data_IF_044999028137
#
_entry.id   IF_044999028137
#
_cell.length_a   1.000
_cell.length_b   1.000
_cell.length_c   1.000
_cell.angle_alpha   90.00
_cell.angle_beta   90.00
_cell.angle_gamma   90.00
#
_symmetry.space_group_name_H-M   'P 1'
#
loop_
_entity.id
_entity.type
_entity.pdbx_description
1 polymer ?
#
# COMPACT_ATOMS: atom_id res chain seq x y z
N UNK A 1 21.53 -39.33 3.63
CA UNK A 1 19.71 -39.45 4.13
C UNK A 1 19.27 -38.53 3.43
N UNK A 2 18.48 -38.45 2.95
CA UNK A 2 17.33 -37.28 1.76
C UNK A 2 16.18 -37.20 2.88
N UNK A 3 16.06 -35.68 3.24
CA UNK A 3 14.35 -35.21 3.75
C UNK A 3 13.91 -34.21 2.77
N UNK A 4 12.88 -34.46 2.69
CA UNK A 4 11.82 -34.08 1.42
C UNK A 4 11.25 -32.19 1.98
N UNK A 5 12.15 -31.69 2.19
CA UNK A 5 11.47 -30.07 2.56
C UNK A 5 12.31 -29.38 1.08
N UNK A 6 11.19 -29.57 0.56
CA UNK A 6 11.76 -28.67 -0.93
C UNK A 6 11.93 -27.14 -0.24
N UNK A 7 13.20 -26.86 -0.69
CA UNK A 7 13.64 -25.15 -0.67
C UNK A 7 12.77 -24.30 -1.41
N UNK A 8 11.96 -24.29 -0.96
CA UNK A 8 10.74 -22.63 -1.09
C UNK A 8 12.14 -22.08 -1.28
N UNK A 9 12.20 -22.03 -2.49
CA UNK A 9 13.42 -20.87 -3.09
C UNK A 9 12.78 -19.51 -3.00
N UNK A 10 13.43 -18.78 -1.79
CA UNK A 10 12.82 -17.26 -1.77
C UNK A 10 12.15 -16.89 -3.00
N UNK A 11 11.36 -16.63 -4.09
CA UNK A 11 10.92 -16.05 -4.65
C UNK A 11 11.74 -15.05 -5.25
N UNK A 12 13.27 -14.47 -5.50
CA UNK A 12 13.83 -13.47 -5.62
C UNK A 12 13.12 -13.09 -6.73
N UNK A 13 12.11 -11.84 -7.29
CA UNK A 13 11.92 -10.99 -8.11
C UNK A 13 12.93 -10.97 -9.23
N UNK A 14 12.20 -11.51 -10.36
CA UNK A 14 13.71 -11.75 -11.34
C UNK A 14 13.69 -10.90 -11.88
N UNK A 15 13.61 -9.22 -11.62
CA UNK A 15 14.07 -7.84 -11.75
C UNK A 15 13.30 -7.14 -11.28
N UNK A 16 13.86 -5.90 -10.81
CA UNK A 16 13.35 -4.57 -10.11
C UNK A 16 12.55 -4.15 -10.95
N UNK A 17 12.46 -4.79 -12.58
CA UNK A 17 11.07 -4.15 -13.58
C UNK A 17 10.16 -4.75 -13.13
N UNK A 18 10.22 -5.99 -12.75
CA UNK A 18 8.74 -6.56 -12.55
C UNK A 18 8.26 -6.29 -11.44
N UNK A 19 8.98 -5.89 -10.35
CA UNK A 19 8.56 -5.63 -9.40
C UNK A 19 7.93 -4.38 -9.43
N UNK A 20 8.03 -3.34 -10.20
CA UNK A 20 8.04 -1.67 -10.72
C UNK A 20 6.67 -2.65 -11.32
N UNK A 21 6.75 -2.69 -12.53
CA UNK A 21 5.46 -3.33 -13.70
C UNK A 21 4.47 -3.85 -12.25
N UNK A 22 4.55 -4.92 -11.87
CA UNK A 22 3.74 -5.21 -10.65
C UNK A 22 2.74 -4.11 -9.88
N UNK A 23 3.69 -3.60 -9.48
CA UNK A 23 3.56 -2.50 -8.49
C UNK A 23 2.22 -1.24 -8.64
N UNK A 24 3.10 -0.72 -9.73
CA UNK A 24 2.40 0.22 -11.39
C UNK A 24 0.88 -0.65 -11.48
N UNK A 25 0.95 -2.07 -12.03
CA UNK A 25 -0.50 -2.71 -12.62
C UNK A 25 -1.34 -2.51 -11.46
N UNK A 26 -1.36 -2.80 -10.20
CA UNK A 26 -2.08 -3.09 -9.49
C UNK A 26 -2.49 -1.33 -8.38
N UNK A 27 -1.54 -0.47 -8.91
CA UNK A 27 -2.16 1.07 -8.38
C UNK A 27 -2.64 2.06 -9.31
N UNK A 28 -3.06 1.40 -11.03
CA UNK A 28 -3.88 2.09 -11.85
C UNK A 28 -4.84 0.99 -11.96
N UNK A 29 -5.79 1.76 -11.09
CA UNK A 29 -7.16 0.30 -11.25
C UNK A 29 -7.70 1.40 -12.12
N UNK A 30 -8.61 0.46 -13.13
CA UNK A 30 -9.81 1.13 -13.67
C UNK A 30 -10.64 1.88 -13.30
N UNK A 31 -11.18 1.35 -12.43
CA UNK A 31 -12.18 2.43 -11.98
C UNK A 31 -11.85 3.86 -11.40
N UNK A 32 -10.74 4.68 -11.03
CA UNK A 32 -10.30 5.53 -10.23
C UNK A 32 -9.95 6.59 -11.50
N UNK A 33 -9.66 5.88 -13.43
CA UNK A 33 -9.28 6.78 -13.54
C UNK A 33 -10.62 7.42 -14.72
N UNK A 34 -11.86 6.64 -14.57
CA UNK A 34 -12.78 7.22 -15.32
C UNK A 34 -13.82 7.68 -14.42
N UNK A 35 -13.95 7.95 -12.96
CA UNK A 35 -14.49 8.66 -12.01
C UNK A 35 -13.60 9.85 -12.05
N UNK A 36 -12.15 9.60 -11.68
CA UNK A 36 -11.53 10.93 -12.35
C UNK A 36 -11.84 11.62 -13.07
N UNK A 37 -12.23 10.84 -14.54
CA UNK A 37 -12.43 12.12 -15.84
C UNK A 37 -13.69 12.41 -15.60
N UNK A 38 -14.83 11.98 -14.92
CA UNK A 38 -15.96 12.57 -14.76
C UNK A 38 -16.10 13.69 -13.70
N UNK A 39 -15.16 13.40 -12.62
CA UNK A 39 -15.53 14.44 -11.67
C UNK A 39 -14.55 15.45 -12.06
N UNK A 40 -13.64 15.53 -12.75
CA UNK A 40 -12.48 16.82 -13.60
C UNK A 40 -13.70 16.89 -14.55
N UNK A 41 -14.40 16.60 -15.35
CA UNK A 41 -15.25 17.15 -16.43
C UNK A 41 -16.22 18.57 -15.70
N UNK A 42 -16.62 18.10 -14.66
CA UNK A 42 -17.73 18.54 -13.78
C UNK A 42 -17.52 19.39 -12.99
N UNK A 43 -15.94 19.63 -11.94
CA UNK A 43 -15.58 20.47 -11.21
C UNK A 43 -14.25 21.70 -11.66
N UNK A 44 -14.59 22.09 -12.61
CA UNK A 44 -13.69 23.27 -13.48
C UNK A 44 -12.58 22.66 -14.45
N UNK A 45 -12.52 21.38 -14.55
CA UNK A 45 -11.39 20.83 -15.53
C UNK A 45 -10.05 20.95 -14.75
N UNK A 46 -9.13 21.88 -15.44
CA UNK A 46 -8.12 22.33 -15.13
C UNK A 46 -7.56 22.45 -14.02
N UNK A 47 -8.16 23.67 -13.66
CA UNK A 47 -8.24 23.96 -12.41
C UNK A 47 -7.79 23.06 -10.78
N UNK A 48 -9.01 22.03 -11.30
CA UNK A 48 -9.00 21.42 -10.58
C UNK A 48 -8.16 19.93 -10.74
N UNK A 49 -7.58 19.56 -11.24
CA UNK A 49 -6.55 18.53 -11.50
C UNK A 49 -5.24 19.15 -11.14
N UNK A 50 -5.47 20.44 -11.64
CA UNK A 50 -3.88 21.15 -10.77
C UNK A 50 -3.71 20.92 -9.27
N UNK A 51 -5.15 21.02 -8.58
CA UNK A 51 -5.28 21.25 -7.34
C UNK A 51 -4.72 19.51 -6.80
N UNK A 52 -5.56 18.60 -7.78
CA UNK A 52 -5.64 17.50 -7.31
C UNK A 52 -4.01 16.50 -7.55
N UNK A 53 -3.59 17.02 -8.44
CA UNK A 53 -1.92 16.84 -8.71
C UNK A 53 -0.62 17.26 -7.76
N UNK A 54 -1.11 18.30 -7.27
CA UNK A 54 -0.38 19.13 -5.67
C UNK A 54 -0.89 18.32 -4.49
N UNK A 55 -1.82 17.71 -4.23
CA UNK A 55 -2.53 16.94 -3.20
C UNK A 55 -1.77 15.46 -3.29
N UNK A 56 -1.48 15.37 -4.45
CA UNK A 56 -1.00 13.87 -4.69
C UNK A 56 0.69 13.57 -4.40
N UNK A 57 1.43 14.60 -5.27
CA UNK A 57 2.79 15.13 -4.68
C UNK A 57 3.10 15.05 -3.61
N UNK A 58 1.97 16.13 -2.26
CA UNK A 58 2.53 16.46 -1.31
C UNK A 58 2.02 15.02 0.37
N UNK A 59 0.84 14.95 -0.44
CA UNK A 59 0.15 13.95 0.58
C UNK A 59 0.28 12.36 -0.01
N UNK A 60 0.23 12.14 -1.17
CA UNK A 60 0.52 10.55 -1.89
C UNK A 60 1.83 9.80 -1.80
N UNK A 61 2.43 10.98 -2.19
CA UNK A 61 4.33 10.67 -1.73
C UNK A 61 4.76 10.00 -0.73
N UNK A 62 4.44 11.13 0.74
CA UNK A 62 4.64 10.52 1.51
C UNK A 62 4.16 9.69 2.17
N UNK A 63 2.78 9.28 2.14
CA UNK A 63 1.88 8.23 2.65
C UNK A 63 3.13 6.97 1.97
N UNK A 64 2.74 7.03 0.37
CA UNK A 64 3.62 5.75 0.08
C UNK A 64 5.36 5.24 0.09
N UNK A 65 6.00 6.97 0.57
CA UNK A 65 7.29 6.56 1.34
C UNK A 65 7.10 5.91 2.66
N UNK A 66 6.50 6.28 3.65
CA UNK A 66 6.14 5.78 4.88
C UNK A 66 5.84 4.25 4.79
N UNK A 67 4.79 3.51 4.03
CA UNK A 67 4.48 2.89 3.75
C UNK A 67 5.82 1.63 3.17
N UNK A 68 6.68 2.17 2.29
CA UNK A 68 7.70 1.28 2.00
C UNK A 68 8.59 1.46 2.79
N UNK A 69 8.77 2.19 3.67
CA UNK A 69 10.24 2.06 4.72
C UNK A 69 9.08 1.29 5.72
N UNK A 70 7.99 1.55 6.28
CA UNK A 70 7.42 0.38 7.07
C UNK A 70 7.49 -0.81 6.60
N UNK A 71 7.48 -0.95 5.56
CA UNK A 71 7.29 -2.46 4.90
C UNK A 71 8.58 -3.25 4.21
N UNK A 72 9.51 -2.38 4.13
CA UNK A 72 11.02 -2.42 4.57
C UNK A 72 11.69 -3.11 5.12
N UNK A 73 11.09 -2.58 7.05
CA UNK A 73 11.66 -2.76 7.86
C UNK A 73 11.36 -4.05 8.28
N UNK A 74 10.02 -4.46 8.55
CA UNK A 74 9.49 -5.09 9.02
C UNK A 74 9.03 -6.56 8.19
N UNK A 75 8.88 -6.79 7.20
CA UNK A 75 8.74 -7.97 6.16
C UNK A 75 7.79 -8.68 6.59
N UNK A 76 6.86 -8.40 7.52
CA UNK A 76 5.66 -9.11 8.49
C UNK A 76 4.45 -8.51 8.22
N UNK A 77 3.25 -9.45 8.36
CA UNK A 77 1.58 -8.69 8.38
C UNK A 77 1.72 -7.24 9.06
N UNK A 78 0.93 -6.51 8.80
CA UNK A 78 0.42 -5.35 8.98
C UNK A 78 0.12 -5.27 10.38
N UNK A 79 -0.02 -6.10 11.25
CA UNK A 79 -0.87 -5.94 12.42
C UNK A 79 0.77 -6.33 13.21
N UNK A 80 1.18 -7.27 12.85
CA UNK A 80 2.46 -7.77 13.12
C UNK A 80 3.19 -6.77 13.46
N UNK A 81 3.72 -5.71 12.35
CA UNK A 81 4.65 -4.47 11.89
C UNK A 81 3.94 -3.80 12.78
N UNK A 82 2.85 -3.16 13.27
CA UNK A 82 2.52 -1.81 14.09
C UNK A 82 2.61 -2.54 15.54
N UNK A 83 2.50 -4.14 15.77
CA UNK A 83 3.29 -4.51 17.19
C UNK A 83 4.57 -4.29 17.33
N UNK A 84 5.42 -4.61 16.39
CA UNK A 84 7.13 -4.35 16.51
C UNK A 84 7.42 -2.57 16.66
N UNK A 85 6.74 -2.16 15.74
CA UNK A 85 6.89 -0.29 15.83
C UNK A 85 6.29 0.12 17.33
N UNK A 86 5.53 -0.33 17.86
CA UNK A 86 4.70 -0.05 19.10
C UNK A 86 5.89 -0.88 20.38
N UNK A 87 6.21 -1.61 20.07
CA UNK A 87 7.41 -2.33 21.33
C UNK A 87 8.33 -1.45 21.04
N UNK A 88 8.94 -1.23 19.53
CA UNK A 88 10.11 -0.22 19.53
C UNK A 88 10.00 1.34 19.60
N UNK A 89 9.18 1.39 19.71
CA UNK A 89 8.92 3.13 20.22
C UNK A 89 8.05 3.30 21.74
N UNK A 90 8.47 1.98 22.25
CA UNK A 90 8.02 2.22 23.88
C UNK A 90 6.45 2.45 24.08
N UNK A 91 5.83 2.10 23.15
CA UNK A 91 4.27 2.49 23.66
C UNK A 91 3.54 1.16 23.42
N UNK A 92 2.45 1.40 24.39
CA UNK A 92 1.16 -0.01 24.38
C UNK A 92 1.23 -0.55 23.20
N UNK A 93 1.33 -2.10 23.81
CA UNK A 93 0.79 -2.97 22.23
C UNK A 93 -0.08 -2.95 21.31
N UNK A 94 -1.58 -1.86 21.96
CA UNK A 94 -2.65 -1.84 21.22
C UNK A 94 -2.69 -1.11 20.18
N UNK A 95 -1.52 -0.41 19.90
CA UNK A 95 -1.59 0.14 18.04
C UNK A 95 -1.98 -0.95 16.91
N UNK A 96 -1.64 -2.53 17.24
CA UNK A 96 -1.98 -3.37 16.72
C UNK A 96 -3.26 -3.53 16.17
N UNK A 97 -4.40 -2.54 17.07
CA UNK A 97 -5.57 -2.72 16.55
C UNK A 97 -5.56 -1.62 14.92
N UNK A 98 -4.42 -0.61 15.19
CA UNK A 98 -4.67 0.25 14.09
C UNK A 98 -4.22 -0.79 12.13
N UNK A 99 -3.34 -1.71 12.67
CA UNK A 99 -3.00 -2.57 11.70
C UNK A 99 -4.24 -3.66 11.56
N UNK A 100 -5.08 -3.87 12.68
CA UNK A 100 -5.96 -4.41 12.00
C UNK A 100 -7.28 -4.16 11.52
N UNK A 101 -7.66 -2.46 11.77
CA UNK A 101 -8.57 -2.03 11.61
C UNK A 101 -8.00 -1.46 10.08
N UNK A 102 -6.75 -1.62 9.53
CA UNK A 102 -6.25 -1.26 8.22
C UNK A 102 -6.72 -2.18 7.07
N UNK A 103 -6.39 -3.48 7.55
CA UNK A 103 -7.15 -4.94 7.32
C UNK A 103 -8.31 -5.39 6.94
N UNK A 104 -9.03 -4.55 8.03
CA UNK A 104 -10.62 -4.55 7.96
C UNK A 104 -11.05 -3.98 6.72
N UNK A 105 -10.65 -2.65 6.65
CA UNK A 105 -11.27 -1.41 6.19
C UNK A 105 -10.79 -1.98 3.90
N UNK A 106 -9.26 -2.62 4.00
CA UNK A 106 -9.12 -3.40 2.90
C UNK A 106 -9.65 -4.38 2.39
N UNK A 107 -10.27 -5.05 3.56
CA UNK A 107 -11.45 -6.45 2.93
C UNK A 107 -12.73 -5.75 2.50
N UNK A 108 -13.07 -4.31 3.18
CA UNK A 108 -14.61 -3.87 2.73
C UNK A 108 -14.49 -3.51 1.97
N UNK A 109 -13.13 -2.83 1.65
CA UNK A 109 -12.93 -1.67 0.39
C UNK A 109 -13.64 -2.73 -0.96
N UNK A 110 -12.80 -3.88 -1.04
CA UNK A 110 -12.37 -5.00 -1.69
C UNK A 110 -14.45 -5.76 -1.68
N UNK A 111 -14.82 -6.01 -1.23
CA UNK A 111 -15.71 -6.40 -0.83
C UNK A 111 -17.41 -5.39 -1.58
N UNK A 112 -17.13 -3.82 -1.36
CA UNK A 112 -17.96 -2.82 -2.01
C UNK A 112 -17.24 -2.15 -3.19
N UNK A 113 -16.13 -2.35 -3.89
CA UNK A 113 -16.04 -2.59 -5.00
C UNK A 113 -16.02 -3.72 -5.97
#
# INVERSE_FOLDING_TARGET
MVGPYGAAGHTNWSSRLTFILATIGFSIGLGGTWRFSSLAGESGGGAFVAIYIACVLLIGIQIVMAELVVGRRVRMTPAITMRMLAIEAGKSGRWQLAGLVAILTAFLIVSYY
#
